data_IF_919448438724
#
_entry.id   IF_919448438724
#
_cell.length_a   1.000
_cell.length_b   1.000
_cell.length_c   1.000
_cell.angle_alpha   90.00
_cell.angle_beta   90.00
_cell.angle_gamma   90.00
#
_symmetry.space_group_name_H-M   'P 1'
#
loop_
_entity.id
_entity.type
_entity.pdbx_description
1 polymer ?
#
# COMPACT_ATOMS: atom_id res chain seq x y z
N UNK A 1 -14.97 9.69 4.03
CA UNK A 1 -15.39 8.07 3.58
C UNK A 1 -14.96 7.04 4.88
N UNK A 2 -16.30 6.87 4.92
CA UNK A 2 -16.52 5.82 6.24
C UNK A 2 -16.58 3.95 5.65
N UNK A 3 -15.60 3.10 5.83
CA UNK A 3 -15.62 1.54 5.56
C UNK A 3 -16.18 0.74 6.80
N UNK A 4 -17.20 0.17 6.10
CA UNK A 4 -17.49 -0.81 7.51
C UNK A 4 -17.94 -2.53 6.87
N UNK A 5 -17.34 -3.35 7.91
CA UNK A 5 -18.12 -4.68 7.12
C UNK A 5 -16.62 -5.73 7.38
N UNK A 6 -17.16 -6.99 6.76
CA UNK A 6 -15.63 -7.66 6.84
C UNK A 6 -15.50 -8.34 5.44
N UNK A 7 -13.63 -7.70 5.45
CA UNK A 7 -13.49 -8.15 3.89
C UNK A 7 -12.34 -9.79 3.98
N UNK A 8 -12.09 -10.76 3.03
CA UNK A 8 -11.54 -12.04 3.05
C UNK A 8 -9.96 -11.91 3.72
N UNK A 9 -9.48 -10.80 3.39
CA UNK A 9 -7.84 -11.15 3.44
C UNK A 9 -7.48 -9.15 3.59
N UNK A 10 -6.18 -9.02 4.59
CA UNK A 10 -5.81 -7.59 4.74
C UNK A 10 -5.43 -7.01 2.86
N UNK A 11 -5.00 -8.22 2.32
CA UNK A 11 -4.75 -7.07 0.99
C UNK A 11 -5.78 -6.54 0.26
N UNK A 12 -7.14 -7.35 0.51
CA UNK A 12 -8.71 -6.18 0.03
C UNK A 12 -8.78 -5.35 1.09
N UNK A 13 -8.76 -5.08 2.47
CA UNK A 13 -8.39 -4.39 3.11
C UNK A 13 -7.85 -3.16 2.59
N UNK A 14 -6.66 -3.11 2.48
CA UNK A 14 -5.30 -1.83 1.91
C UNK A 14 -6.01 -1.59 0.59
N UNK A 15 -6.43 -2.54 -0.43
CA UNK A 15 -7.19 -2.17 -1.72
C UNK A 15 -8.32 -1.34 -1.30
N UNK A 16 -9.48 -1.63 -0.50
CA UNK A 16 -10.35 -0.90 -0.12
C UNK A 16 -10.39 0.65 0.16
N UNK A 17 -9.45 0.44 1.24
CA UNK A 17 -9.08 1.95 1.73
C UNK A 17 -8.31 2.79 0.54
N UNK A 18 -7.35 2.09 0.00
CA UNK A 18 -6.71 3.05 -1.10
C UNK A 18 -7.68 3.78 -2.13
N UNK A 19 -8.73 2.42 -2.59
CA UNK A 19 -9.53 2.98 -4.09
C UNK A 19 -10.85 4.28 -3.44
N UNK A 20 -10.99 3.77 -2.28
CA UNK A 20 -11.99 5.27 -1.47
C UNK A 20 -11.16 6.32 -1.22
N UNK A 21 -10.05 6.13 -0.82
CA UNK A 21 -8.77 7.69 -0.82
C UNK A 21 -8.15 8.38 -1.90
N UNK A 22 -8.65 7.61 -2.78
CA UNK A 22 -8.16 8.23 -4.30
C UNK A 22 -9.24 8.50 -4.98
N UNK A 23 -10.57 8.51 -4.20
CA UNK A 23 -11.77 9.57 -4.80
C UNK A 23 -11.89 10.56 -4.61
N UNK A 24 -12.03 11.93 -5.79
CA UNK A 24 -11.80 13.08 -5.71
C UNK A 24 -12.96 13.61 -4.55
N UNK A 25 -12.23 14.35 -4.04
CA UNK A 25 -13.57 14.97 -2.67
C UNK A 25 -13.36 14.26 -1.30
N UNK A 26 -12.64 13.16 -1.49
CA UNK A 26 -12.27 12.29 -0.07
C UNK A 26 -10.97 12.85 0.54
N UNK A 27 -11.35 13.67 1.63
CA UNK A 27 -9.68 14.12 2.60
C UNK A 27 -9.24 13.10 3.54
N UNK A 28 -10.17 12.14 4.13
CA UNK A 28 -9.71 10.95 4.96
C UNK A 28 -10.88 9.72 4.96
N UNK A 29 -9.92 8.93 4.90
CA UNK A 29 -11.03 7.30 5.33
C UNK A 29 -10.83 7.12 6.29
N UNK A 30 -12.38 6.70 7.19
CA UNK A 30 -12.33 6.07 8.18
C UNK A 30 -12.63 4.68 8.32
N UNK A 31 -11.18 3.24 8.32
CA UNK A 31 -11.97 2.27 8.28
C UNK A 31 -11.61 1.33 9.72
N UNK A 32 -11.61 2.11 10.61
CA UNK A 32 -11.82 1.60 12.18
C UNK A 32 -12.91 -0.13 12.37
N UNK A 33 -13.54 0.56 11.40
CA UNK A 33 -15.35 -0.40 11.45
C UNK A 33 -14.90 -1.68 10.33
N UNK A 34 -13.94 -1.86 9.84
CA UNK A 34 -13.98 -2.63 8.26
C UNK A 34 -12.95 -3.73 9.64
N UNK A 35 -13.15 -4.93 8.90
CA UNK A 35 -11.94 -6.25 10.00
C UNK A 35 -11.76 -7.10 8.86
N UNK A 36 -10.42 -7.82 8.76
CA UNK A 36 -10.43 -8.99 8.30
C UNK A 36 -10.76 -10.39 8.91
N UNK A 37 -11.78 -10.60 8.33
CA UNK A 37 -11.97 -12.20 8.55
C UNK A 37 -10.91 -13.12 8.82
N UNK A 38 -10.51 -13.30 10.27
CA UNK A 38 -9.66 -14.22 10.11
C UNK A 38 -9.20 -15.46 9.48
N UNK A 39 -8.23 -15.90 8.60
CA UNK A 39 -7.68 -16.96 7.80
C UNK A 39 -8.06 -17.93 8.76
N UNK A 40 -8.58 -19.22 7.87
CA UNK A 40 -8.71 -20.39 8.69
C UNK A 40 -7.34 -21.02 8.04
N UNK A 41 -6.35 -20.99 9.23
CA UNK A 41 -5.36 -22.53 8.91
C UNK A 41 -4.20 -21.91 8.24
N UNK A 42 -3.73 -20.67 8.35
CA UNK A 42 -2.34 -20.47 8.49
C UNK A 42 -1.89 -19.26 9.57
N UNK A 43 -0.45 -20.01 10.34
CA UNK A 43 0.00 -19.25 11.06
C UNK A 43 0.35 -17.96 10.48
N UNK A 44 -0.07 -16.66 10.85
CA UNK A 44 0.25 -15.26 10.52
C UNK A 44 1.89 -15.16 11.12
N UNK A 45 2.54 -15.41 10.37
CA UNK A 45 3.75 -14.37 10.09
C UNK A 45 3.79 -13.43 11.10
N UNK A 46 4.15 -12.60 12.19
CA UNK A 46 3.58 -11.23 12.38
C UNK A 46 3.65 -10.32 11.15
N UNK A 47 2.53 -10.02 10.47
CA UNK A 47 2.94 -8.84 9.32
C UNK A 47 3.31 -7.52 9.73
N UNK A 48 4.07 -7.29 9.88
CA UNK A 48 5.31 -5.82 10.34
C UNK A 48 3.91 -5.12 9.64
N UNK A 49 3.67 -3.75 10.30
CA UNK A 49 2.56 -2.98 10.16
C UNK A 49 3.17 -2.13 8.89
N UNK A 50 1.87 -2.38 8.13
CA UNK A 50 2.17 -1.32 6.36
C UNK A 50 2.93 -0.46 6.30
N UNK A 51 4.17 -0.29 5.64
CA UNK A 51 4.38 1.15 5.79
C UNK A 51 3.47 2.17 4.69
N UNK A 52 3.55 3.27 4.66
CA UNK A 52 2.72 3.80 3.59
C UNK A 52 3.80 5.00 3.08
N UNK A 53 3.87 4.91 1.83
CA UNK A 53 4.87 6.03 1.24
C UNK A 53 3.98 7.27 0.37
N UNK A 54 3.63 8.63 0.47
CA UNK A 54 3.34 9.94 -0.21
C UNK A 54 4.07 9.95 -1.39
N UNK A 55 4.04 9.69 -2.60
CA UNK A 55 4.35 10.09 -3.81
C UNK A 55 4.78 11.74 -3.82
N UNK A 56 6.07 12.37 -3.81
CA UNK A 56 6.41 13.91 -4.09
C UNK A 56 6.47 13.88 -5.98
N UNK A 57 7.02 15.16 -5.82
CA UNK A 57 6.90 15.18 -7.27
C UNK A 57 8.54 15.06 -7.74
N UNK A 58 8.72 14.48 -8.68
CA UNK A 58 9.82 14.13 -9.28
C UNK A 58 10.49 12.65 -8.62
N UNK A 59 9.89 12.10 -7.68
CA UNK A 59 10.07 10.60 -7.15
C UNK A 59 10.06 9.74 -8.22
N UNK A 60 10.44 8.75 -7.90
CA UNK A 60 10.43 7.47 -8.69
C UNK A 60 10.18 6.11 -7.78
N UNK A 61 9.86 5.41 -8.58
CA UNK A 61 9.95 4.00 -7.64
C UNK A 61 11.46 3.39 -7.03
N UNK A 62 12.47 3.55 -8.13
CA UNK A 62 13.68 3.83 -7.50
C UNK A 62 14.56 4.28 -5.72
N UNK A 63 14.14 5.69 -6.74
CA UNK A 63 14.30 6.51 -5.23
C UNK A 63 13.63 6.18 -4.23
N UNK A 64 12.22 6.06 -4.29
CA UNK A 64 11.54 5.61 -3.13
C UNK A 64 11.70 4.13 -2.27
N UNK A 65 11.78 3.37 -2.86
CA UNK A 65 12.61 2.25 -2.81
C UNK A 65 14.50 2.69 -1.68
N UNK A 66 14.91 3.46 -2.25
CA UNK A 66 16.48 4.14 -1.92
C UNK A 66 16.06 4.53 -0.39
N UNK A 67 14.85 5.74 -0.50
CA UNK A 67 14.29 6.28 0.69
C UNK A 67 13.87 5.40 1.75
N UNK A 68 13.29 4.79 1.42
CA UNK A 68 12.46 3.59 2.62
C UNK A 68 13.83 2.13 3.06
N UNK A 69 13.94 1.76 2.21
CA UNK A 69 15.01 0.67 2.88
C UNK A 69 16.53 0.82 2.72
N UNK A 70 16.61 2.02 2.19
CA UNK A 70 18.30 2.59 2.40
C UNK A 70 18.74 2.28 0.80
N UNK A 71 20.04 3.31 1.07
CA UNK A 71 20.82 3.53 -0.34
C UNK A 71 21.28 2.73 -0.92
N UNK A 72 21.11 2.68 -2.38
CA UNK A 72 21.61 1.27 -3.26
C UNK A 72 20.50 0.20 -2.68
N UNK A 73 19.25 0.00 -2.53
CA UNK A 73 18.29 -0.51 -2.56
C UNK A 73 17.13 -0.24 -3.32
N UNK A 74 17.82 0.28 -4.35
CA UNK A 74 16.87 0.89 -5.12
C UNK A 74 15.88 -0.37 -6.03
N UNK A 75 16.95 -1.02 -6.30
CA UNK A 75 16.28 -2.32 -7.32
C UNK A 75 15.26 -2.98 -6.56
N UNK A 76 14.68 -2.86 -5.38
CA UNK A 76 13.64 -3.44 -4.36
C UNK A 76 12.33 -2.52 -5.10
N UNK A 77 12.69 -1.71 -5.64
CA UNK A 77 11.23 -1.09 -6.63
C UNK A 77 10.14 -1.73 -7.10
N UNK A 78 10.59 -3.55 -7.53
CA UNK A 78 9.69 -4.03 -7.91
C UNK A 78 9.08 -4.85 -6.71
N UNK A 79 9.54 -4.99 -5.21
CA UNK A 79 8.78 -5.21 -4.58
C UNK A 79 7.79 -4.36 -4.11
N UNK A 80 7.84 -3.02 -4.25
CA UNK A 80 6.98 -1.67 -3.99
C UNK A 80 5.63 -2.18 -5.50
N UNK A 81 6.46 -1.84 -6.64
CA UNK A 81 5.25 -2.48 -7.38
C UNK A 81 4.50 -3.68 -7.64
N UNK A 82 4.96 -5.00 -6.98
CA UNK A 82 3.93 -6.38 -7.28
C UNK A 82 3.07 -5.68 -5.65
N UNK A 83 3.77 -5.21 -4.87
CA UNK A 83 2.67 -4.83 -3.97
C UNK A 83 1.20 -3.87 -3.94
N UNK A 84 1.69 -2.88 -4.82
CA UNK A 84 0.70 -2.17 -5.25
C UNK A 84 -0.43 -2.57 -6.52
N UNK A 85 0.01 -3.81 -7.13
CA UNK A 85 -0.91 -4.26 -7.94
C UNK A 85 -2.42 -4.54 -7.06
N UNK A 86 -3.42 -4.30 -8.20
CA UNK A 86 -3.74 -3.61 -9.50
C UNK A 86 -3.37 -2.25 -9.68
N UNK A 87 -3.61 -1.86 -8.75
CA UNK A 87 -3.31 -0.36 -8.68
C UNK A 87 -2.76 0.82 -9.40
N UNK A 88 -1.39 -0.28 -9.24
CA UNK A 88 -0.05 0.07 -9.87
C UNK A 88 0.09 -0.54 -11.56
N UNK A 89 -0.43 -0.33 -12.53
CA UNK A 89 -0.23 -0.61 -13.67
C UNK A 89 1.20 -0.57 -14.32
N UNK A 90 1.78 0.31 -13.98
CA UNK A 90 3.52 0.61 -14.28
C UNK A 90 4.22 0.89 -13.39
N UNK A 91 5.39 0.78 -13.40
CA UNK A 91 5.84 0.83 -12.25
C UNK A 91 6.55 2.30 -12.45
N UNK A 92 6.88 3.11 -14.10
CA UNK A 92 6.73 4.33 -13.65
C UNK A 92 5.91 5.16 -13.99
N UNK A 93 4.76 4.71 -13.76
CA UNK A 93 3.14 5.32 -13.88
C UNK A 93 2.77 5.92 -12.21
N UNK A 94 3.96 6.68 -11.58
CA UNK A 94 3.54 6.96 -10.52
C UNK A 94 3.06 8.40 -10.22
N UNK A 95 2.09 9.03 -9.57
CA UNK A 95 1.75 10.67 -9.64
C UNK A 95 1.97 11.52 -8.04
N UNK A 96 2.57 12.44 -7.97
CA UNK A 96 2.61 12.77 -6.94
C UNK A 96 0.96 13.11 -6.14
N UNK A 97 1.48 12.92 -5.03
CA UNK A 97 0.52 12.68 -3.95
C UNK A 97 -0.55 11.18 -3.99
N UNK A 98 -0.02 10.26 -4.74
CA UNK A 98 -0.08 9.32 -4.41
C UNK A 98 0.41 8.20 -3.45
N UNK A 99 -0.47 7.92 -2.69
CA UNK A 99 -0.22 6.74 -1.70
C UNK A 99 0.21 5.24 -2.15
N UNK A 100 1.60 4.98 -1.91
CA UNK A 100 2.05 3.39 -2.43
C UNK A 100 2.12 2.97 -0.86
N UNK A 101 2.29 1.42 -1.14
CA UNK A 101 2.36 0.46 0.35
C UNK A 101 4.10 0.18 -0.15
N UNK A 102 4.60 0.31 1.08
CA UNK A 102 5.67 0.07 1.28
C UNK A 102 5.93 -1.72 1.60
N UNK A 103 6.26 -2.82 1.00
CA UNK A 103 6.08 -4.06 2.39
C UNK A 103 7.93 -3.94 2.74
N UNK A 104 7.67 -4.49 3.88
CA UNK A 104 9.42 -4.85 4.50
C UNK A 104 10.12 -5.57 3.62
N UNK A 105 11.20 -5.46 3.80
CA UNK A 105 12.62 -6.75 3.31
C UNK A 105 12.15 -7.50 4.57
N UNK A 106 12.22 -8.46 4.38
CA UNK A 106 12.60 -9.87 5.29
C UNK A 106 14.05 -10.20 4.67
#
# INVERSE_FOLDING_TARGET
AVLKGVVKDQSIFEKAVIAVGNTLGVSKVQADELQVAPAPGTAAAPAKEPTFYTVKKGDNLWKIAEKSYGKGQGVKNTVIFEANKPMLTHPDKIYPGQVLRIPDLA
#
